data_IF_907438518747
#
_entry.id   IF_907438518747
#
_cell.length_a   1.000
_cell.length_b   1.000
_cell.length_c   1.000
_cell.angle_alpha   90.00
_cell.angle_beta   90.00
_cell.angle_gamma   90.00
#
_symmetry.space_group_name_H-M   'P 1'
#
loop_
_entity.id
_entity.type
_entity.pdbx_description
1 polymer ?
#
# COMPACT_ATOMS: atom_id res chain seq x y z
N UNK A 1 1.63 10.47 2.45
CA UNK A 1 2.81 9.67 1.73
C UNK A 1 3.96 10.87 1.50
N UNK A 2 4.06 11.48 1.43
CA UNK A 2 5.46 12.46 1.03
C UNK A 2 6.00 13.06 2.50
N UNK A 3 5.36 13.16 3.42
CA UNK A 3 6.06 13.55 4.29
C UNK A 3 6.76 12.49 5.02
N UNK A 4 6.28 11.16 5.05
CA UNK A 4 6.82 10.17 5.36
C UNK A 4 7.88 9.86 4.39
N UNK A 5 7.96 9.63 3.14
CA UNK A 5 8.74 8.79 2.70
C UNK A 5 9.69 9.81 2.45
N UNK A 6 10.14 11.44 3.10
CA UNK A 6 10.95 12.32 2.83
C UNK A 6 11.83 12.20 4.51
N UNK A 7 10.91 11.53 5.00
CA UNK A 7 11.42 11.24 6.40
C UNK A 7 12.39 10.37 6.66
N UNK A 8 12.01 8.95 5.58
CA UNK A 8 12.88 7.98 5.70
C UNK A 8 14.38 8.02 4.94
N UNK A 9 14.32 9.15 3.77
CA UNK A 9 15.31 9.33 2.94
C UNK A 9 16.17 9.96 3.84
N UNK A 10 15.79 10.86 4.42
CA UNK A 10 16.27 11.97 5.80
C UNK A 10 17.05 10.69 6.49
N UNK A 11 16.69 10.00 6.82
CA UNK A 11 17.14 8.87 8.01
C UNK A 11 17.87 8.28 7.82
N UNK A 12 17.51 7.79 6.32
CA UNK A 12 18.86 6.75 5.44
C UNK A 12 20.21 7.87 5.30
N UNK A 13 19.89 8.80 5.14
CA UNK A 13 21.35 9.70 5.02
C UNK A 13 21.99 9.87 6.05
N UNK A 14 20.98 10.45 7.15
CA UNK A 14 21.96 10.81 8.48
C UNK A 14 22.55 9.43 9.03
N UNK A 15 21.89 7.92 8.74
CA UNK A 15 22.10 6.69 9.13
C UNK A 15 23.59 6.38 8.28
N UNK A 16 23.93 6.67 6.87
CA UNK A 16 24.82 6.33 5.52
C UNK A 16 25.92 7.72 6.10
N UNK A 17 25.93 8.59 7.11
CA UNK A 17 27.13 9.58 7.31
C UNK A 17 27.36 8.95 8.48
N UNK A 18 26.64 8.89 9.56
CA UNK A 18 27.11 8.14 10.67
C UNK A 18 28.29 6.75 10.11
N UNK A 19 27.46 6.10 9.51
CA UNK A 19 28.41 4.75 9.16
C UNK A 19 29.50 4.96 8.00
N UNK A 20 29.48 5.89 7.26
CA UNK A 20 30.82 6.69 6.40
C UNK A 20 32.09 7.29 7.26
N UNK A 21 31.12 7.84 8.81
CA UNK A 21 32.26 8.20 9.60
C UNK A 21 33.72 7.14 10.48
N UNK A 22 32.50 5.82 10.50
CA UNK A 22 33.15 5.11 11.42
C UNK A 22 33.57 3.63 10.87
N UNK A 23 33.57 3.91 9.23
CA UNK A 23 33.85 2.18 8.55
C UNK A 23 34.45 3.26 7.18
N UNK A 24 34.53 4.66 7.10
CA UNK A 24 35.03 5.12 6.05
C UNK A 24 34.36 4.93 4.16
N UNK A 25 34.90 4.71 3.67
CA UNK A 25 34.35 4.86 1.96
C UNK A 25 33.90 3.44 1.32
N UNK A 26 34.42 2.46 2.01
CA UNK A 26 33.85 1.23 1.71
C UNK A 26 32.59 1.24 1.79
N UNK A 27 31.97 1.51 3.03
CA UNK A 27 30.43 1.70 3.08
C UNK A 27 29.42 2.84 2.12
N UNK A 28 30.05 3.25 1.26
CA UNK A 28 29.18 3.77 -0.06
C UNK A 28 29.08 2.81 -0.91
N UNK A 29 29.66 1.46 -0.97
CA UNK A 29 29.63 0.23 -2.03
C UNK A 29 28.03 0.09 -1.98
N UNK A 30 27.99 -0.12 -0.67
CA UNK A 30 26.78 -0.60 -0.07
C UNK A 30 25.37 0.35 -0.15
N UNK A 31 25.84 1.57 1.00
CA UNK A 31 24.80 2.04 1.03
C UNK A 31 24.16 2.89 0.02
N UNK A 32 25.22 3.31 -1.04
CA UNK A 32 24.69 3.87 -2.24
C UNK A 32 23.48 3.50 -3.23
N UNK A 33 23.53 1.96 -2.94
CA UNK A 33 22.33 0.87 -3.94
C UNK A 33 21.22 0.97 -2.80
N UNK A 34 21.06 0.43 -1.89
CA UNK A 34 20.57 0.54 -0.50
C UNK A 34 19.34 1.96 -1.06
N UNK A 35 20.14 3.09 -0.80
CA UNK A 35 19.42 4.80 -0.58
C UNK A 35 18.67 4.69 -2.15
N UNK A 36 19.14 4.17 -3.44
CA UNK A 36 18.69 4.40 -4.47
C UNK A 36 17.51 3.35 -4.61
N UNK A 37 17.56 2.38 -4.13
CA UNK A 37 16.66 1.30 -4.21
C UNK A 37 15.09 1.87 -3.14
N UNK A 38 15.68 1.92 -2.04
CA UNK A 38 14.83 3.28 -1.31
C UNK A 38 13.53 4.44 -2.02
N UNK A 39 14.55 4.62 -3.21
CA UNK A 39 13.91 5.73 -3.71
C UNK A 39 13.51 5.49 -4.85
N UNK A 40 13.37 4.26 -5.28
CA UNK A 40 12.91 3.72 -6.30
C UNK A 40 11.44 3.35 -6.03
N UNK A 41 11.46 1.94 -4.92
CA UNK A 41 10.26 2.02 -4.17
C UNK A 41 9.21 3.32 -3.64
N UNK A 42 9.86 4.26 -3.20
CA UNK A 42 9.31 5.47 -2.85
C UNK A 42 8.67 6.20 -4.17
N UNK A 43 9.02 5.77 -5.42
CA UNK A 43 8.31 6.48 -6.65
C UNK A 43 7.67 5.53 -7.29
N UNK A 44 7.71 3.92 -7.12
CA UNK A 44 6.99 2.50 -7.20
C UNK A 44 5.48 2.97 -6.49
N UNK A 45 5.87 3.16 -5.58
CA UNK A 45 4.47 3.82 -4.75
C UNK A 45 3.69 4.55 -4.59
N UNK A 46 4.65 6.05 -5.03
CA UNK A 46 3.72 7.39 -5.65
C UNK A 46 2.98 7.06 -6.90
N UNK A 47 3.62 6.26 -7.90
CA UNK A 47 3.36 5.62 -9.07
C UNK A 47 1.76 4.93 -8.92
N UNK A 48 1.82 3.81 -7.79
CA UNK A 48 0.94 3.46 -7.43
C UNK A 48 -0.57 3.91 -6.74
N UNK A 49 -0.31 5.18 -6.33
CA UNK A 49 -1.41 5.95 -5.36
C UNK A 49 -2.43 6.50 -6.34
N UNK A 50 -2.02 6.39 -7.93
CA UNK A 50 -3.05 7.23 -8.62
C UNK A 50 -4.02 6.46 -9.49
N UNK A 51 -3.79 5.18 -9.35
CA UNK A 51 -4.30 3.88 -9.81
C UNK A 51 -5.59 3.27 -8.86
N UNK A 52 -4.61 3.31 -7.64
CA UNK A 52 -5.37 3.10 -6.41
C UNK A 52 -6.38 3.83 -6.07
N UNK A 53 -6.38 5.56 -6.14
CA UNK A 53 -7.51 6.06 -6.03
C UNK A 53 -8.30 6.02 -6.86
N UNK A 54 -8.46 5.85 -8.18
CA UNK A 54 -9.36 5.32 -9.22
C UNK A 54 -9.91 4.54 -8.91
N UNK A 55 -9.58 2.97 -8.38
CA UNK A 55 -9.77 1.81 -7.85
C UNK A 55 -10.66 1.70 -7.19
N UNK A 56 -10.27 2.61 -5.68
CA UNK A 56 -11.38 3.16 -4.82
C UNK A 56 -12.58 3.68 -4.91
N UNK A 57 -12.25 4.90 -6.06
CA UNK A 57 -13.74 5.57 -6.36
C UNK A 57 -14.55 4.90 -7.06
N UNK A 58 -14.00 3.77 -8.00
CA UNK A 58 -15.32 3.10 -8.77
C UNK A 58 -15.55 2.03 -7.80
N UNK A 59 -14.77 1.51 -6.57
CA UNK A 59 -15.60 0.73 -5.44
C UNK A 59 -16.76 1.08 -4.83
N UNK A 60 -16.26 3.29 -4.58
CA UNK A 60 -17.18 4.02 -3.65
C UNK A 60 -18.71 3.93 -4.51
N UNK A 61 -18.28 3.89 -5.88
CA UNK A 61 -19.32 4.52 -6.66
C UNK A 61 -20.41 2.94 -7.24
N UNK A 62 -19.85 1.99 -6.89
CA UNK A 62 -20.73 0.63 -7.02
C UNK A 62 -21.10 0.08 -5.81
N UNK A 63 -20.68 0.50 -4.55
CA UNK A 63 -20.82 0.12 -3.17
C UNK A 63 -22.26 0.52 -2.42
N UNK A 64 -23.40 0.32 -3.01
CA UNK A 64 -24.64 0.35 -2.41
C UNK A 64 -24.70 0.35 -0.84
N UNK A 65 -25.28 1.51 -0.34
CA UNK A 65 -24.58 1.44 1.15
C UNK A 65 -26.34 0.42 1.67
N UNK A 66 -27.55 0.32 0.89
CA UNK A 66 -28.58 -0.30 1.10
C UNK A 66 -28.39 -1.61 0.50
N UNK A 67 -27.50 -2.33 -0.33
CA UNK A 67 -27.52 -3.46 -0.84
C UNK A 67 -26.34 -4.40 0.06
N UNK A 68 -26.06 -3.48 1.50
CA UNK A 68 -25.21 -3.98 2.61
C UNK A 68 -26.41 -4.89 3.44
N UNK A 69 -27.00 -5.63 3.19
CA UNK A 69 -27.32 -7.06 3.42
C UNK A 69 -26.58 -7.43 4.85
N UNK A 70 -27.15 -6.98 5.66
CA UNK A 70 -26.29 -7.34 7.40
C UNK A 70 -26.19 -8.68 7.43
N UNK A 71 -25.38 -9.19 6.57
CA UNK A 71 -24.88 -10.48 6.90
C UNK A 71 -23.49 -10.84 7.65
N UNK A 72 -23.14 -10.29 8.26
CA UNK A 72 -21.82 -10.16 8.92
C UNK A 72 -21.00 -11.76 8.91
N UNK A 73 -20.45 -11.83 8.45
CA UNK A 73 -18.83 -12.62 8.44
C UNK A 73 -19.17 -13.75 9.35
N UNK A 74 -19.69 -14.49 9.06
CA UNK A 74 -19.92 -16.00 8.87
C UNK A 74 -20.29 -17.26 8.05
N UNK A 75 -19.59 -17.65 7.66
CA UNK A 75 -19.22 -18.95 6.38
C UNK A 75 -20.20 -19.50 6.35
N UNK A 76 -21.68 -20.17 5.60
CA UNK A 76 -22.08 -21.16 5.61
C UNK A 76 -23.80 -21.20 5.25
N UNK A 77 -24.72 -20.19 5.44
CA UNK A 77 -25.70 -20.00 5.50
C UNK A 77 -26.44 -19.80 4.31
N UNK A 78 -26.09 -19.04 3.21
CA UNK A 78 -26.46 -19.05 1.76
C UNK A 78 -26.41 -20.78 0.80
N UNK A 79 -27.42 -21.11 1.10
CA UNK A 79 -28.10 -22.16 0.11
C UNK A 79 -29.48 -21.12 -0.42
N UNK A 80 -28.94 -20.76 -1.49
CA UNK A 80 -30.04 -19.93 -2.35
C UNK A 80 -31.21 -21.52 -2.90
N UNK A 81 -31.75 -21.10 -1.73
CA UNK A 81 -33.08 -22.60 -2.28
C UNK A 81 -34.08 -21.91 -3.42
N UNK A 82 -33.55 -22.01 -4.46
CA UNK A 82 -34.32 -22.34 -5.70
C UNK A 82 -36.16 -22.33 -5.49
N UNK A 83 -37.20 -22.07 -6.01
CA UNK A 83 -38.41 -22.50 -6.40
C UNK A 83 -39.78 -22.05 -5.45
N UNK A 84 -40.63 -22.17 -6.34
CA UNK A 84 -42.13 -21.56 -6.35
C UNK A 84 -42.69 -21.08 -5.77
N UNK A 85 -43.85 -20.11 -6.13
CA UNK A 85 -45.24 -20.17 -6.08
C UNK A 85 -45.83 -19.56 -7.09
N UNK A 86 -46.30 -20.01 -8.15
CA UNK A 86 -47.95 -19.73 -8.97
C UNK A 86 -48.98 -19.83 -8.32
N UNK A 87 -49.85 -18.74 -8.86
CA UNK A 87 -51.16 -19.00 -8.84
C UNK A 87 -51.38 -20.22 -9.79
#
# INVERSE_FOLDING_TARGET
MLRMGAMVVAMELAAGLVAYGYFGWPVLVIGVPVIVLTLVALLVVRASEAPRRRLQEHRASRWDPDAAVPGGLMSGFFEVSKQRRKP
#
